data_IF_001567403336
#
_entry.id   IF_001567403336
#
_cell.length_a   1.000
_cell.length_b   1.000
_cell.length_c   1.000
_cell.angle_alpha   90.00
_cell.angle_beta   90.00
_cell.angle_gamma   90.00
#
_symmetry.space_group_name_H-M   'P 1'
#
loop_
_entity.id
_entity.type
_entity.pdbx_description
1 polymer ?
#
# COMPACT_ATOMS: atom_id res chain seq x y z
N UNK A 1 -47.26 9.67 -19.95
CA UNK A 1 -46.09 9.87 -18.97
C UNK A 1 -45.40 9.13 -19.09
N UNK A 2 -44.51 8.73 -19.78
CA UNK A 2 -43.41 7.67 -19.86
C UNK A 2 -42.58 7.91 -21.25
N UNK A 3 -41.84 8.61 -21.02
CA UNK A 3 -41.09 9.04 -21.88
C UNK A 3 -39.52 9.85 -21.59
N UNK A 4 -39.56 10.43 -20.78
CA UNK A 4 -38.28 11.23 -20.08
C UNK A 4 -37.11 10.80 -19.10
N UNK A 5 -37.61 9.35 -19.12
CA UNK A 5 -36.23 8.61 -18.12
C UNK A 5 -35.22 7.54 -19.44
N UNK A 6 -35.87 7.67 -20.42
CA UNK A 6 -34.73 7.41 -21.66
C UNK A 6 -33.63 8.12 -22.35
N UNK A 7 -33.88 9.27 -21.73
CA UNK A 7 -32.55 11.01 -22.55
C UNK A 7 -31.13 10.27 -21.30
N UNK A 8 -31.71 10.43 -20.05
CA UNK A 8 -30.59 10.17 -18.99
C UNK A 8 -29.42 9.16 -19.55
N UNK A 9 -29.48 8.28 -20.50
CA UNK A 9 -28.68 7.04 -20.26
C UNK A 9 -28.36 7.22 -21.67
N UNK A 10 -28.48 8.33 -22.77
CA UNK A 10 -28.13 8.11 -24.17
C UNK A 10 -27.05 9.49 -23.89
N UNK A 11 -27.06 10.47 -22.75
CA UNK A 11 -25.67 10.75 -22.57
C UNK A 11 -24.41 10.72 -21.94
N UNK A 12 -24.83 9.88 -21.53
CA UNK A 12 -23.67 9.26 -20.43
C UNK A 12 -22.16 8.99 -21.60
N UNK A 13 -22.72 8.39 -23.05
CA UNK A 13 -21.55 8.22 -23.81
C UNK A 13 -20.73 9.65 -24.31
N UNK A 14 -21.43 10.80 -24.16
CA UNK A 14 -21.12 11.84 -24.58
C UNK A 14 -20.51 12.69 -23.98
N UNK A 15 -20.62 12.13 -22.65
CA UNK A 15 -19.99 13.46 -21.54
C UNK A 15 -18.34 12.72 -21.23
N UNK A 16 -17.62 11.71 -21.77
CA UNK A 16 -16.71 11.05 -21.27
C UNK A 16 -16.04 12.20 -22.50
N UNK A 17 -14.87 13.28 -22.30
CA UNK A 17 -14.22 13.61 -23.40
C UNK A 17 -13.31 12.30 -24.23
N UNK A 18 -13.37 11.91 -25.37
CA UNK A 18 -12.55 11.47 -26.29
C UNK A 18 -10.70 11.31 -26.00
N UNK A 19 -10.05 11.70 -24.65
CA UNK A 19 -9.19 12.72 -24.74
C UNK A 19 -8.16 11.44 -25.13
N UNK A 20 -7.55 11.41 -26.24
CA UNK A 20 -6.72 10.91 -27.38
C UNK A 20 -5.96 9.40 -26.49
N UNK A 21 -7.07 8.65 -26.26
CA UNK A 21 -6.32 7.11 -25.32
C UNK A 21 -5.29 6.49 -25.99
N UNK A 22 -5.37 6.54 -27.53
CA UNK A 22 -4.43 5.85 -28.68
C UNK A 22 -3.04 5.89 -28.49
N UNK A 23 -2.77 6.58 -27.74
CA UNK A 23 -0.90 6.50 -27.41
C UNK A 23 -0.46 5.55 -25.75
N UNK A 24 0.13 4.61 -26.30
CA UNK A 24 0.86 3.73 -25.04
C UNK A 24 1.39 4.46 -24.48
N UNK A 25 0.82 4.56 -22.71
CA UNK A 25 1.45 5.64 -22.05
C UNK A 25 3.31 4.96 -21.37
N UNK A 26 3.84 6.04 -20.30
CA UNK A 26 4.90 5.20 -20.02
C UNK A 26 4.68 4.34 -18.88
N UNK A 27 3.14 4.26 -18.25
CA UNK A 27 3.01 3.37 -17.57
C UNK A 27 2.27 1.72 -18.24
N UNK A 28 1.76 2.08 -19.25
CA UNK A 28 0.67 0.86 -19.77
C UNK A 28 2.36 0.08 -19.88
N UNK A 29 3.72 0.52 -20.37
CA UNK A 29 4.67 -0.38 -20.72
C UNK A 29 5.28 -0.35 -19.12
N UNK A 30 5.53 -0.25 -18.22
CA UNK A 30 5.59 -0.67 -16.68
C UNK A 30 4.19 -1.59 -16.16
N UNK A 31 2.88 -1.67 -16.77
CA UNK A 31 2.34 -2.60 -16.27
C UNK A 31 2.38 -3.71 -16.89
N UNK A 32 3.09 -3.58 -18.35
CA UNK A 32 3.11 -5.07 -19.07
C UNK A 32 4.45 -5.59 -18.48
N UNK A 33 5.80 -4.84 -18.47
CA UNK A 33 6.62 -5.49 -17.25
C UNK A 33 6.71 -6.20 -16.03
N UNK A 34 6.18 -5.47 -15.17
CA UNK A 34 5.18 -5.95 -13.99
C UNK A 34 4.30 -7.23 -13.94
N UNK A 35 3.86 -7.45 -14.74
CA UNK A 35 2.56 -8.78 -15.11
C UNK A 35 3.69 -9.97 -15.45
N UNK A 36 4.41 -9.69 -16.16
CA UNK A 36 5.56 -9.92 -16.62
C UNK A 36 6.75 -11.28 -16.12
N UNK A 37 7.23 -10.29 -14.48
CA UNK A 37 8.18 -10.24 -13.94
C UNK A 37 7.94 -11.01 -12.37
N UNK A 38 6.75 -10.20 -12.30
CA UNK A 38 5.88 -10.30 -10.54
C UNK A 38 5.94 -11.73 -10.19
N UNK A 39 5.47 -12.93 -11.22
CA UNK A 39 5.15 -14.15 -10.69
C UNK A 39 6.39 -15.05 -10.70
N UNK A 40 7.39 -14.67 -11.54
CA UNK A 40 9.04 -15.01 -11.47
C UNK A 40 9.59 -14.80 -9.97
N UNK A 41 9.10 -13.05 -9.48
CA UNK A 41 9.80 -12.50 -8.45
C UNK A 41 9.12 -13.01 -7.18
N UNK A 42 8.23 -13.58 -7.44
CA UNK A 42 7.55 -13.68 -5.91
C UNK A 42 8.23 -15.10 -5.89
N UNK A 43 8.47 -16.29 -6.14
CA UNK A 43 8.88 -17.42 -6.34
C UNK A 43 10.12 -17.14 -6.27
N UNK A 44 11.38 -16.54 -6.78
CA UNK A 44 12.61 -16.35 -6.91
C UNK A 44 12.83 -16.19 -5.24
N UNK A 45 12.18 -15.20 -5.08
CA UNK A 45 12.19 -14.32 -3.47
C UNK A 45 11.79 -15.05 -2.55
N UNK A 46 10.79 -15.67 -2.84
CA UNK A 46 10.53 -17.12 -1.92
C UNK A 46 11.68 -18.19 -1.31
N UNK A 47 12.28 -18.37 -2.61
CA UNK A 47 13.25 -19.25 -2.35
C UNK A 47 14.52 -18.79 -1.66
N UNK A 48 15.30 -17.48 -2.13
CA UNK A 48 16.03 -16.69 -1.58
C UNK A 48 15.61 -16.43 0.05
N UNK A 49 13.97 -16.03 0.34
CA UNK A 49 13.99 -16.12 1.91
C UNK A 49 13.75 -17.23 2.17
N UNK A 50 13.70 -18.59 2.00
CA UNK A 50 13.76 -19.97 2.42
C UNK A 50 15.63 -20.34 2.77
N UNK A 51 15.88 -19.70 1.78
CA UNK A 51 17.84 -19.93 1.91
C UNK A 51 18.41 -18.93 3.12
N UNK A 52 17.76 -18.29 2.40
CA UNK A 52 18.21 -17.14 4.02
C UNK A 52 17.80 -17.75 5.72
N UNK A 53 16.56 -18.63 5.84
CA UNK A 53 16.22 -19.12 6.85
C UNK A 53 17.02 -20.18 7.06
N UNK A 54 17.45 -20.80 6.07
CA UNK A 54 17.85 -22.26 6.50
C UNK A 54 19.66 -21.79 6.72
N UNK A 55 19.79 -20.56 5.87
CA UNK A 55 21.46 -20.38 6.74
C UNK A 55 21.60 -19.57 7.61
N UNK A 56 20.40 -19.01 8.39
CA UNK A 56 21.01 -18.25 9.77
C UNK A 56 21.89 -19.24 10.73
N UNK A 57 22.48 -18.81 10.98
CA UNK A 57 23.39 -19.97 12.20
C UNK A 57 22.67 -20.09 13.75
N UNK A 58 21.92 -19.12 14.26
CA UNK A 58 21.76 -18.96 15.54
C UNK A 58 20.58 -20.23 15.67
N UNK A 59 19.55 -20.07 14.77
CA UNK A 59 18.84 -20.92 15.10
C UNK A 59 17.60 -21.10 13.96
N UNK A 60 16.75 -22.24 13.99
CA UNK A 60 15.24 -22.06 13.18
C UNK A 60 14.36 -21.97 14.04
N UNK A 61 13.93 -20.69 14.39
CA UNK A 61 13.01 -20.17 14.94
C UNK A 61 11.51 -19.59 13.94
N UNK A 62 10.35 -19.43 14.30
CA UNK A 62 9.35 -18.81 13.12
C UNK A 62 9.75 -17.36 13.22
N UNK A 63 10.44 -16.48 14.57
CA UNK A 63 10.81 -15.38 14.41
C UNK A 63 11.71 -15.34 13.20
N UNK A 64 13.10 -16.19 13.18
CA UNK A 64 14.00 -15.94 11.86
C UNK A 64 13.09 -16.20 10.58
N UNK A 65 12.17 -17.01 10.36
CA UNK A 65 10.97 -17.32 9.06
C UNK A 65 10.51 -15.93 8.65
N UNK A 66 9.72 -15.36 9.86
CA UNK A 66 9.04 -13.97 9.32
C UNK A 66 10.11 -12.65 9.28
N UNK A 67 11.31 -12.44 9.54
CA UNK A 67 12.54 -11.46 9.70
C UNK A 67 12.94 -11.55 7.92
N UNK A 68 13.56 -13.76 7.79
CA UNK A 68 13.53 -13.44 6.70
C UNK A 68 12.86 -13.08 5.46
N UNK A 69 11.81 -13.71 5.56
CA UNK A 69 10.56 -12.94 4.56
C UNK A 69 10.46 -11.50 4.65
N UNK A 70 10.60 -11.08 5.55
CA UNK A 70 10.37 -9.43 5.45
C UNK A 70 11.42 -8.58 4.94
N UNK A 71 12.57 -9.33 5.24
CA UNK A 71 14.04 -8.61 4.55
C UNK A 71 14.14 -8.71 3.23
N UNK A 72 13.74 -10.18 2.75
CA UNK A 72 13.88 -10.98 1.51
C UNK A 72 13.22 -9.76 0.56
N UNK A 73 11.64 -9.89 0.81
CA UNK A 73 10.56 -9.59 0.08
C UNK A 73 11.06 -7.85 0.14
N UNK A 74 11.34 -7.03 1.13
CA UNK A 74 11.64 -5.63 1.11
C UNK A 74 12.67 -5.43 0.29
N UNK A 75 13.60 -5.91 0.41
CA UNK A 75 14.80 -5.74 -0.45
C UNK A 75 14.68 -6.23 -1.91
N UNK A 76 13.73 -7.11 -1.75
CA UNK A 76 13.28 -7.29 -3.14
C UNK A 76 11.88 -6.64 -4.32
N UNK A 77 11.76 -5.76 -3.07
CA UNK A 77 10.89 -4.49 -3.25
C UNK A 77 11.69 -3.62 -3.77
N UNK A 78 12.37 -2.79 -3.06
CA UNK A 78 13.59 -2.25 -3.29
C UNK A 78 14.47 -2.36 -4.78
N UNK A 79 14.51 -3.30 -5.47
CA UNK A 79 15.22 -3.88 -6.60
C UNK A 79 14.14 -4.00 -7.74
N UNK A 80 12.84 -4.25 -7.71
CA UNK A 80 11.84 -4.07 -8.47
C UNK A 80 11.23 -2.37 -8.52
N UNK A 81 11.57 -1.56 -7.42
CA UNK A 81 11.46 -0.37 -7.24
C UNK A 81 12.24 0.98 -8.47
N UNK A 82 13.42 0.01 -8.66
CA UNK A 82 14.62 0.94 -9.57
C UNK A 82 13.88 0.96 -11.11
N UNK A 83 13.36 0.11 -11.77
CA UNK A 83 13.10 -0.10 -12.89
C UNK A 83 11.47 0.21 -12.77
N UNK A 84 11.03 0.47 -12.15
CA UNK A 84 9.79 0.95 -11.90
C UNK A 84 9.58 2.51 -11.57
N UNK A 85 10.63 3.03 -10.75
CA UNK A 85 10.57 4.66 -10.88
C UNK A 85 11.25 4.91 -12.51
N UNK A 86 12.37 4.02 -13.46
CA UNK A 86 12.24 4.14 -13.94
C UNK A 86 11.92 5.00 -15.65
N UNK A 87 10.41 3.57 -15.13
CA UNK A 87 9.42 3.37 -16.51
C UNK A 87 8.14 4.23 -15.79
N UNK A 88 7.84 5.09 -14.59
CA UNK A 88 6.43 5.57 -14.18
C UNK A 88 6.91 6.83 -15.04
N UNK A 89 5.44 7.10 -15.11
CA UNK A 89 5.60 8.80 -15.95
C UNK A 89 5.55 9.78 -15.25
N UNK A 90 5.61 11.24 -15.70
CA UNK A 90 6.15 12.51 -15.22
C UNK A 90 5.46 12.80 -13.92
N UNK A 91 5.86 12.73 -13.03
CA UNK A 91 5.51 13.36 -11.48
C UNK A 91 4.47 14.47 -12.10
N UNK A 92 3.35 14.43 -11.17
CA UNK A 92 2.17 15.98 -11.13
C UNK A 92 3.41 17.00 -11.06
N UNK A 93 3.90 16.80 -9.78
CA UNK A 93 5.31 17.45 -9.13
C UNK A 93 6.34 17.06 -9.57
N UNK A 94 7.03 18.09 -10.45
CA UNK A 94 8.50 17.81 -11.38
C UNK A 94 9.38 17.34 -10.23
N UNK A 95 10.16 16.33 -10.59
CA UNK A 95 11.31 15.80 -9.87
C UNK A 95 12.11 17.06 -9.16
N UNK A 96 12.31 18.00 -10.12
CA UNK A 96 13.30 19.47 -9.88
C UNK A 96 12.82 19.67 -8.67
N UNK A 97 11.78 19.82 -8.27
CA UNK A 97 10.95 20.47 -6.64
C UNK A 97 11.07 19.24 -5.82
N UNK A 98 10.23 17.89 -5.97
CA UNK A 98 10.07 16.98 -4.93
C UNK A 98 11.89 16.62 -4.17
N UNK A 99 12.36 16.06 -5.16
CA UNK A 99 13.81 16.01 -4.87
C UNK A 99 14.96 16.81 -3.67
N UNK A 100 14.50 18.46 -4.07
CA UNK A 100 15.78 19.28 -2.71
C UNK A 100 14.54 19.01 -1.88
N UNK A 101 13.16 19.18 -1.67
CA UNK A 101 12.33 19.09 -0.64
C UNK A 101 12.91 17.60 0.22
N UNK A 102 12.67 16.48 -0.43
CA UNK A 102 13.26 15.32 0.33
C UNK A 102 14.89 15.03 1.16
N UNK A 103 15.37 15.99 0.38
CA UNK A 103 16.94 15.97 0.79
C UNK A 103 17.05 17.49 2.25
N UNK A 104 16.40 18.15 1.77
CA UNK A 104 15.91 19.02 3.17
C UNK A 104 15.10 18.52 4.30
N UNK A 105 14.27 17.41 3.85
CA UNK A 105 13.12 17.23 5.00
C UNK A 105 14.22 15.58 5.57
N UNK A 106 15.05 15.13 4.51
CA UNK A 106 16.02 14.05 5.44
C UNK A 106 17.06 14.49 6.42
N UNK A 107 17.68 15.74 6.14
CA UNK A 107 18.65 16.46 6.61
C UNK A 107 17.55 16.74 8.31
N UNK A 108 16.66 17.42 8.29
CA UNK A 108 16.04 17.86 9.20
C UNK A 108 15.90 16.73 10.23
N UNK A 109 15.11 16.24 9.36
CA UNK A 109 14.30 14.45 10.80
C UNK A 109 15.91 13.80 11.26
N UNK A 110 16.76 13.94 10.72
CA UNK A 110 18.19 13.42 10.95
C UNK A 110 18.68 14.38 12.04
N UNK A 111 18.60 15.51 12.09
CA UNK A 111 19.00 16.52 12.93
C UNK A 111 17.95 16.59 14.26
N UNK A 112 16.69 16.46 14.04
CA UNK A 112 16.01 16.39 14.88
C UNK A 112 15.80 15.09 15.82
N UNK A 113 16.30 13.74 15.21
CA UNK A 113 16.64 13.06 15.84
C UNK A 113 17.97 12.26 16.58
N UNK A 114 18.79 12.96 16.01
CA UNK A 114 20.02 13.25 16.95
C UNK A 114 19.90 14.16 18.01
N UNK A 115 19.50 15.56 17.88
CA UNK A 115 19.21 16.30 19.22
C UNK A 115 18.20 15.59 20.09
N UNK A 116 17.24 15.33 19.99
CA UNK A 116 16.06 14.95 20.79
C UNK A 116 16.37 13.46 21.53
N UNK A 117 17.19 12.45 20.51
CA UNK A 117 17.29 11.37 21.22
C UNK A 117 18.73 11.02 21.55
N UNK A 118 19.45 11.50 21.39
CA UNK A 118 21.25 11.23 21.97
C UNK A 118 22.22 10.02 21.40
N UNK A 119 22.77 9.73 21.63
CA UNK A 119 23.71 8.21 21.39
C UNK A 119 23.62 7.30 22.03
N UNK A 120 22.65 7.10 23.34
CA UNK A 120 22.11 6.18 24.42
C UNK A 120 21.84 4.72 23.63
N UNK A 121 22.13 3.69 24.39
CA UNK A 121 22.07 2.80 23.54
C UNK A 121 20.63 1.67 23.15
N UNK A 122 19.55 2.04 23.88
CA UNK A 122 18.17 2.03 23.61
C UNK A 122 17.29 3.60 22.72
N UNK A 123 18.51 3.94 22.28
CA UNK A 123 17.82 5.25 21.40
C UNK A 123 16.86 4.85 20.13
N UNK A 124 16.41 5.58 19.22
CA UNK A 124 16.31 5.66 17.99
C UNK A 124 17.19 5.62 17.56
N UNK A 125 18.23 6.39 17.25
CA UNK A 125 19.45 6.51 16.92
C UNK A 125 20.67 5.44 16.65
N UNK A 126 20.40 4.61 17.86
CA UNK A 126 21.25 3.59 17.51
C UNK A 126 20.14 2.34 16.40
N UNK A 127 19.00 2.30 16.73
CA UNK A 127 18.20 2.31 15.15
C UNK A 127 18.86 2.68 13.73
N UNK A 128 18.64 3.59 14.18
CA UNK A 128 18.81 4.43 12.59
C UNK A 128 20.27 3.92 11.83
N UNK A 129 21.23 4.27 13.28
CA UNK A 129 22.40 4.19 12.95
C UNK A 129 23.16 2.66 12.34
N UNK A 130 22.23 1.78 12.41
CA UNK A 130 21.99 0.42 11.82
C UNK A 130 21.91 -0.16 10.60
N UNK A 131 21.28 1.04 10.19
CA UNK A 131 21.20 1.18 8.61
C UNK A 131 22.24 1.79 8.09
N UNK A 132 23.80 2.19 8.52
CA UNK A 132 24.63 2.64 8.15
C UNK A 132 25.52 1.76 7.95
N UNK A 133 24.86 0.34 8.92
CA UNK A 133 26.28 -0.61 8.58
C UNK A 133 26.02 -1.66 7.04
N UNK A 134 24.53 -1.32 6.46
CA UNK A 134 24.65 -1.58 5.36
C UNK A 134 25.74 -1.45 4.09
N UNK A 135 26.32 -0.06 4.59
CA UNK A 135 27.22 0.27 3.62
C UNK A 135 28.30 0.24 4.21
N UNK A 136 28.41 -0.13 5.44
CA UNK A 136 29.81 -0.02 6.32
C UNK A 136 30.04 -1.35 7.49
N UNK A 137 30.52 -2.07 7.25
CA UNK A 137 30.23 -3.15 8.47
C UNK A 137 31.23 -2.84 9.62
N UNK A 138 32.21 -1.84 9.61
CA UNK A 138 32.65 -1.21 10.69
C UNK A 138 32.87 -0.22 11.72
N UNK A 139 31.07 -0.03 11.63
CA UNK A 139 30.66 1.00 12.42
C UNK A 139 29.93 0.73 13.62
N UNK A 140 30.52 0.93 14.72
CA UNK A 140 30.37 0.51 16.30
C UNK A 140 30.29 1.04 17.09
N UNK A 141 29.84 2.95 16.66
CA UNK A 141 29.57 3.88 17.64
C UNK A 141 28.56 4.78 16.76
N UNK A 142 27.53 5.17 17.65
CA UNK A 142 26.18 6.22 17.10
C UNK A 142 27.21 7.59 17.10
N UNK A 143 26.71 8.18 16.23
CA UNK A 143 27.53 9.17 15.75
C UNK A 143 26.04 10.23 14.84
N UNK A 144 26.82 11.58 14.88
CA UNK A 144 25.92 11.92 14.24
C UNK A 144 25.89 12.09 12.51
N UNK A 145 26.84 11.22 11.82
CA UNK A 145 26.95 10.94 10.88
C UNK A 145 26.38 9.36 10.55
N UNK A 146 26.66 9.13 11.17
CA UNK A 146 25.72 7.35 11.68
C UNK A 146 24.11 7.70 11.38
N UNK A 147 23.98 8.06 12.02
CA UNK A 147 22.16 8.56 11.87
C UNK A 147 21.99 9.44 10.53
N UNK A 148 22.86 10.37 10.30
CA UNK A 148 22.50 11.12 9.30
C UNK A 148 22.77 10.01 7.84
N UNK A 149 23.40 9.23 8.05
CA UNK A 149 23.30 8.11 6.83
C UNK A 149 22.50 7.53 6.89
N UNK A 150 22.33 6.71 7.90
CA UNK A 150 22.05 5.42 8.10
C UNK A 150 20.11 6.13 8.14
N UNK A 151 19.76 6.84 7.81
CA UNK A 151 18.26 7.83 7.57
C UNK A 151 18.54 8.09 6.06
N UNK A 152 19.02 8.43 5.66
CA UNK A 152 19.41 8.30 3.98
C UNK A 152 19.09 7.09 3.57
N UNK A 153 19.47 6.08 3.82
CA UNK A 153 19.48 4.87 3.35
C UNK A 153 18.30 4.02 3.57
N UNK A 154 17.42 4.23 4.52
CA UNK A 154 16.36 4.23 5.05
C UNK A 154 15.01 4.66 4.00
N UNK A 155 15.33 5.90 4.00
CA UNK A 155 14.33 7.04 2.94
C UNK A 155 14.61 6.08 1.73
N UNK A 156 15.68 5.80 0.77
CA UNK A 156 15.88 5.34 -0.28
C UNK A 156 15.24 3.86 -0.41
N UNK A 157 15.21 3.44 0.54
CA UNK A 157 14.78 1.88 0.82
C UNK A 157 13.02 2.02 0.63
N UNK A 158 12.55 3.04 1.47
CA UNK A 158 10.92 3.41 1.75
C UNK A 158 10.73 4.12 0.03
N UNK A 159 11.16 4.80 -0.78
CA UNK A 159 11.31 5.25 -1.75
C UNK A 159 11.42 4.10 -2.88
N UNK A 160 11.99 3.30 -2.67
CA UNK A 160 12.22 2.41 -3.90
C UNK A 160 11.07 0.92 -4.16
N UNK A 161 11.08 0.79 -2.26
CA UNK A 161 9.56 -0.24 -1.73
C UNK A 161 8.54 0.31 -2.25
N UNK A 162 8.41 1.65 -2.19
CA UNK A 162 6.88 2.36 -2.10
C UNK A 162 6.79 1.96 -4.20
N UNK A 163 7.58 2.52 -4.43
CA UNK A 163 7.71 2.29 -6.33
C UNK A 163 7.50 1.21 -6.75
N UNK A 164 7.73 -0.19 -6.13
CA UNK A 164 7.80 -1.47 -6.10
C UNK A 164 6.62 -1.86 -5.73
N UNK A 165 5.87 -1.82 -4.99
CA UNK A 165 4.86 -2.00 -4.25
C UNK A 165 3.74 -1.57 -5.21
N UNK A 166 3.57 -0.55 -5.24
CA UNK A 166 2.63 0.53 -5.61
C UNK A 166 2.74 -0.02 -7.34
N UNK A 167 4.00 -0.03 -8.36
CA UNK A 167 4.02 -0.98 -9.30
C UNK A 167 3.09 -2.15 -9.55
N UNK A 168 3.12 -3.28 -8.77
CA UNK A 168 2.71 -4.05 -8.54
C UNK A 168 0.76 -4.09 -8.27
N UNK A 169 0.60 -3.05 -7.29
CA UNK A 169 -0.88 -3.10 -6.44
C UNK A 169 -1.44 -2.17 -8.26
N UNK A 170 -0.82 -1.17 -9.16
CA UNK A 170 -1.58 -0.49 -10.10
C UNK A 170 -1.48 -1.72 -11.38
N UNK A 171 -0.73 -2.14 -11.74
CA UNK A 171 -1.11 -3.22 -12.84
C UNK A 171 -2.17 -3.80 -13.00
N UNK A 172 -2.03 -4.75 -11.54
CA UNK A 172 -2.98 -6.17 -11.40
C UNK A 172 -4.41 -5.34 -11.56
N UNK A 173 -4.44 -4.22 -10.30
CA UNK A 173 -6.01 -3.73 -10.54
C UNK A 173 -6.36 -3.16 -11.81
N UNK A 174 -5.39 -2.14 -12.54
CA UNK A 174 -5.78 -1.66 -14.41
C UNK A 174 -6.21 -3.13 -14.81
N UNK A 175 -5.27 -4.28 -14.77
CA UNK A 175 -5.92 -5.09 -15.96
C UNK A 175 -6.68 -6.34 -15.38
N UNK A 176 -7.26 -6.31 -14.16
CA UNK A 176 -8.46 -7.15 -13.93
C UNK A 176 -9.24 -6.62 -13.08
N UNK A 177 -9.32 -5.33 -12.43
CA UNK A 177 -10.45 -4.50 -11.95
C UNK A 177 -11.68 -4.36 -12.82
N UNK A 178 -11.55 -3.67 -14.23
CA UNK A 178 -12.73 -3.68 -15.08
C UNK A 178 -13.81 -4.91 -14.88
N UNK A 179 -12.54 -6.13 -14.96
CA UNK A 179 -13.56 -7.73 -15.24
C UNK A 179 -14.38 -7.94 -14.18
N UNK A 180 -13.80 -7.38 -12.91
CA UNK A 180 -14.35 -7.82 -11.93
C UNK A 180 -16.14 -6.83 -11.24
N UNK A 181 -15.50 -5.52 -11.67
CA UNK A 181 -16.90 -4.71 -11.77
C UNK A 181 -18.50 -5.72 -12.88
N UNK A 182 -17.40 -5.79 -14.14
CA UNK A 182 -18.59 -5.77 -15.05
C UNK A 182 -18.95 -7.81 -14.94
N UNK A 183 -18.37 -8.11 -13.78
CA UNK A 183 -18.89 -9.57 -13.43
C UNK A 183 -20.37 -9.55 -12.41
N UNK A 184 -20.41 -8.16 -11.95
CA UNK A 184 -21.64 -7.79 -11.45
C UNK A 184 -22.95 -8.23 -12.10
N UNK A 185 -22.74 -7.19 -13.53
CA UNK A 185 -23.93 -7.34 -14.76
C UNK A 185 -24.50 -8.40 -14.93
N UNK A 186 -22.92 -9.91 -15.34
CA UNK A 186 -23.36 -10.76 -15.36
C UNK A 186 -24.71 -11.77 -15.03
N UNK A 187 -25.66 -12.40 -15.96
CA UNK A 187 -26.75 -12.82 -15.87
C UNK A 187 -26.36 -14.45 -15.05
N UNK A 188 -27.23 -14.92 -14.16
CA UNK A 188 -26.40 -16.26 -13.59
C UNK A 188 -25.23 -16.06 -12.06
N UNK A 189 -24.98 -16.99 -11.73
CA UNK A 189 -24.07 -17.28 -10.78
C UNK A 189 -23.25 -18.08 -10.87
N UNK A 190 -21.98 -17.19 -11.43
CA UNK A 190 -20.94 -17.60 -11.90
C UNK A 190 -19.73 -17.32 -10.53
N UNK A 191 -18.22 -18.07 -10.84
CA UNK A 191 -17.07 -18.04 -9.57
C UNK A 191 -17.04 -16.49 -9.10
N UNK A 192 -16.73 -15.75 -10.36
CA UNK A 192 -16.56 -14.82 -10.42
C UNK A 192 -17.23 -13.64 -9.69
N UNK A 193 -18.78 -13.79 -10.35
CA UNK A 193 -19.43 -12.83 -9.45
C UNK A 193 -20.01 -13.41 -8.08
N UNK A 194 -19.57 -14.53 -7.46
CA UNK A 194 -19.59 -14.74 -6.31
C UNK A 194 -18.59 -14.16 -5.87
N UNK A 195 -17.33 -14.04 -6.04
CA UNK A 195 -16.47 -13.68 -5.43
C UNK A 195 -16.15 -11.72 -5.28
N UNK A 196 -16.66 -11.36 -6.39
CA UNK A 196 -17.11 -9.84 -6.70
C UNK A 196 -18.10 -9.28 -5.53
N UNK A 197 -19.43 -10.12 -5.80
CA UNK A 197 -20.16 -9.80 -4.12
C UNK A 197 -20.08 -10.00 -3.43
N UNK A 198 -18.84 -11.03 -2.85
CA UNK A 198 -18.03 -11.33 -1.64
C UNK A 198 -17.04 -10.09 -1.10
N UNK A 199 -16.48 -9.50 -2.33
CA UNK A 199 -15.48 -8.75 -2.11
C UNK A 199 -16.20 -7.25 -2.09
N UNK A 200 -17.17 -6.70 -2.70
CA UNK A 200 -18.04 -5.62 -2.35
C UNK A 200 -19.16 -5.89 -1.49
N UNK A 201 -19.09 -7.17 -0.37
CA UNK A 201 -20.39 -7.02 0.20
C UNK A 201 -21.59 -6.16 -0.63
N UNK A 202 -21.81 -7.05 -1.40
CA UNK A 202 -23.38 -6.72 -2.25
C UNK A 202 -24.22 -7.74 -1.25
N UNK A 203 -24.93 -6.64 -0.69
CA UNK A 203 -26.43 -7.68 -0.50
C UNK A 203 -27.34 -8.72 -1.68
N UNK A 204 -27.23 -9.88 -1.15
CA UNK A 204 -27.91 -10.72 -1.91
C UNK A 204 -29.45 -10.61 -2.57
N UNK A 205 -29.88 -8.94 -1.46
CA UNK A 205 -31.35 -8.62 -2.16
C UNK A 205 -31.10 -7.86 -3.35
N UNK A 206 -30.02 -7.03 -3.70
CA UNK A 206 -29.83 -6.45 -4.79
C UNK A 206 -29.37 -7.16 -6.05
N UNK A 207 -30.31 -7.11 -6.62
CA UNK A 207 -30.01 -7.25 -8.66
C UNK A 207 -29.62 -6.58 -8.82
N UNK A 208 -28.08 -6.61 -9.51
CA UNK A 208 -27.21 -5.01 -10.03
C UNK A 208 -27.61 -5.56 -11.16
N UNK A 209 -28.17 -4.54 -11.98
CA UNK A 209 -28.55 -4.23 -13.34
C UNK A 209 -28.00 -3.47 -14.11
N UNK A 210 -26.70 -2.34 -13.47
CA UNK A 210 -26.11 -1.37 -14.00
C UNK A 210 -24.98 -1.41 -13.45
N UNK A 211 -23.89 -1.13 -13.62
CA UNK A 211 -22.40 -0.38 -13.08
C UNK A 211 -22.08 0.61 -13.72
N UNK A 212 -22.12 2.02 -12.88
CA UNK A 212 -21.46 3.31 -13.64
C UNK A 212 -20.46 3.49 -12.81
N UNK A 213 -19.04 4.32 -13.56
CA UNK A 213 -18.08 5.29 -13.09
C UNK A 213 -18.17 6.39 -13.34
N UNK A 214 -18.51 7.01 -12.24
CA UNK A 214 -18.43 8.82 -12.10
C UNK A 214 -17.03 8.98 -11.73
N UNK A 215 -15.76 8.95 -12.43
CA UNK A 215 -14.41 9.20 -11.76
C UNK A 215 -14.20 10.95 -11.43
N UNK A 216 -14.07 11.00 -10.34
CA UNK A 216 -12.92 12.39 -9.73
C UNK A 216 -12.20 12.99 -10.77
N UNK A 217 -12.97 14.39 -11.21
CA UNK A 217 -12.02 15.02 -12.25
C UNK A 217 -10.85 16.04 -11.73
N UNK A 218 -10.05 14.87 -11.26
CA UNK A 218 -8.66 15.59 -11.14
C UNK A 218 -7.98 15.82 -12.22
N UNK A 219 -7.79 17.03 -12.83
CA UNK A 219 -7.73 17.79 -13.81
C UNK A 219 -6.09 17.92 -13.73
N UNK A 220 -5.09 16.79 -13.62
CA UNK A 220 -3.63 17.26 -13.42
C UNK A 220 -3.29 17.13 -12.16
N UNK A 221 -4.15 17.69 -11.01
CA UNK A 221 -3.33 18.29 -9.91
C UNK A 221 -2.61 17.55 -8.57
N UNK A 222 -2.47 17.77 -8.08
CA UNK A 222 -2.02 16.95 -6.79
C UNK A 222 -3.22 16.70 -5.32
N UNK A 223 -4.05 15.70 -5.38
CA UNK A 223 -4.73 16.05 -4.65
C UNK A 223 -4.32 15.44 -3.23
N UNK A 224 -4.50 17.08 -2.92
CA UNK A 224 -4.02 17.11 -1.22
C UNK A 224 -4.88 16.27 -0.20
N UNK A 225 -6.41 16.04 -0.51
CA UNK A 225 -7.25 14.97 0.08
C UNK A 225 -6.92 14.09 0.26
N UNK A 226 -7.32 13.31 -1.15
CA UNK A 226 -6.68 12.05 -1.23
C UNK A 226 -4.99 11.62 -0.29
N UNK A 227 -4.32 12.22 -0.34
CA UNK A 227 -2.75 12.03 0.50
C UNK A 227 -3.13 12.61 1.65
N UNK A 228 -3.71 13.29 2.39
CA UNK A 228 -4.16 13.03 3.84
C UNK A 228 -4.67 12.35 4.04
N UNK A 229 -5.70 12.00 3.45
CA UNK A 229 -6.97 10.58 3.90
C UNK A 229 -5.62 9.57 3.86
N UNK A 230 -5.06 9.10 2.85
CA UNK A 230 -4.19 7.93 2.96
C UNK A 230 -3.19 7.43 3.83
N UNK A 231 -2.42 8.85 3.87
CA UNK A 231 -1.32 9.11 4.95
C UNK A 231 -1.98 8.80 6.47
N UNK A 232 -3.03 9.23 7.02
CA UNK A 232 -3.47 9.41 7.96
C UNK A 232 -3.99 7.83 8.03
N UNK A 233 -5.14 7.62 7.08
CA UNK A 233 -5.09 5.86 7.35
C UNK A 233 -4.20 4.71 7.55
N UNK A 234 -2.85 5.17 6.92
CA UNK A 234 -1.35 4.33 6.92
C UNK A 234 -0.61 4.34 8.62
N UNK A 235 -0.87 5.53 8.72
CA UNK A 235 -0.15 6.09 10.40
C UNK A 235 -1.37 5.24 11.10
N UNK A 236 -2.66 5.22 11.35
CA UNK A 236 -3.61 4.52 12.05
C UNK A 236 -3.80 2.46 11.55
N UNK A 237 -3.48 2.01 10.50
CA UNK A 237 -3.53 0.86 10.41
C UNK A 237 -1.79 0.49 11.32
N UNK A 238 -1.39 1.34 10.77
CA UNK A 238 0.28 1.24 11.38
C UNK A 238 0.80 1.18 13.33
N UNK A 239 -0.41 2.24 13.77
CA UNK A 239 -0.09 2.11 15.00
C UNK A 239 -1.21 1.46 15.62
N UNK A 240 -1.77 0.51 14.73
CA UNK A 240 -3.06 -0.74 15.18
C UNK A 240 -2.05 -2.16 15.36
N UNK A 241 -0.98 -2.08 13.99
CA UNK A 241 0.17 -3.23 14.48
C UNK A 241 0.85 -3.04 15.24
N UNK A 242 1.50 -1.48 15.80
CA UNK A 242 2.65 -1.74 16.45
C UNK A 242 2.13 -1.84 18.25
N UNK A 243 0.49 -1.02 18.53
CA UNK A 243 0.14 -1.50 19.28
C UNK A 243 0.22 -3.25 19.67
N UNK A 244 -0.43 -3.70 18.57
CA UNK A 244 -0.04 -5.27 18.59
C UNK A 244 0.97 -5.70 18.88
N UNK A 245 2.55 -5.60 18.31
CA UNK A 245 3.68 -5.94 19.01
C UNK A 245 4.48 -5.34 19.55
N UNK A 246 4.37 -3.62 20.24
CA UNK A 246 4.93 -3.23 21.51
C UNK A 246 4.03 -3.64 23.09
N UNK A 247 2.95 -4.02 22.83
CA UNK A 247 1.91 -4.28 24.02
C UNK A 247 2.11 -5.76 24.16
N UNK A 248 2.89 -6.39 23.23
CA UNK A 248 3.13 -7.82 23.12
C UNK A 248 4.52 -8.72 24.47
N UNK A 249 4.04 -8.78 25.40
CA UNK A 249 5.00 -9.28 26.22
C UNK A 249 6.31 -9.92 26.00
N UNK A 250 5.93 -10.98 25.33
CA UNK A 250 6.75 -11.82 24.21
C UNK A 250 7.69 -11.60 23.85
N UNK A 251 7.07 -10.48 22.68
CA UNK A 251 8.25 -9.80 21.67
C UNK A 251 9.12 -9.06 22.60
N UNK A 252 8.51 -8.17 23.41
CA UNK A 252 9.49 -7.59 24.47
C UNK A 252 10.68 -8.31 24.98
N UNK A 253 10.32 -9.46 25.39
CA UNK A 253 11.36 -10.30 25.87
C UNK A 253 12.27 -11.15 25.12
N UNK A 254 11.64 -11.64 23.95
CA UNK A 254 12.43 -12.65 23.29
C UNK A 254 12.86 -11.67 21.78
N UNK A 255 12.56 -10.64 21.46
CA UNK A 255 12.83 -10.23 20.49
C UNK A 255 13.78 -8.58 20.80
N UNK A 256 14.96 -8.21 20.34
CA UNK A 256 15.66 -7.50 20.88
C UNK A 256 15.03 -5.44 19.96
N UNK A 257 15.27 -4.95 21.10
CA UNK A 257 14.43 -3.67 20.41
C UNK A 257 14.73 -3.36 19.11
N UNK A 258 15.78 -3.80 18.38
CA UNK A 258 16.49 -3.38 16.78
C UNK A 258 15.20 -4.16 16.14
N UNK A 259 15.51 -5.24 16.70
CA UNK A 259 14.87 -6.34 15.49
C UNK A 259 13.00 -6.36 15.62
N UNK A 260 12.77 -5.94 16.93
CA UNK A 260 11.32 -5.57 16.11
C UNK A 260 10.90 -4.33 15.40
N UNK A 261 11.95 -3.25 16.29
CA UNK A 261 12.05 -2.12 15.08
C UNK A 261 11.96 -2.19 13.59
N UNK A 262 12.95 -3.09 13.17
CA UNK A 262 13.40 -3.26 11.84
C UNK A 262 12.05 -4.27 11.25
N UNK A 263 11.29 -5.28 12.22
CA UNK A 263 10.37 -6.14 11.40
C UNK A 263 9.06 -4.99 11.36
N UNK A 264 8.85 -4.34 12.43
CA UNK A 264 7.60 -3.32 12.17
C UNK A 264 7.55 -2.58 11.28
N UNK A 265 9.18 -2.20 10.90
CA UNK A 265 9.04 -1.11 9.74
C UNK A 265 8.54 -2.12 8.26
N UNK A 266 9.35 -2.99 8.25
CA UNK A 266 9.19 -4.17 6.95
C UNK A 266 7.93 -4.51 6.81
N UNK A 267 6.98 -4.66 7.90
CA UNK A 267 5.40 -5.00 7.86
C UNK A 267 4.73 -3.39 7.57
N UNK A 268 5.14 -2.45 7.94
CA UNK A 268 4.61 -1.55 7.72
C UNK A 268 4.97 -0.80 6.01
N UNK A 269 5.67 -1.25 5.56
CA UNK A 269 5.72 -1.16 3.68
C UNK A 269 4.71 -1.20 3.37
N UNK A 270 3.95 -2.76 3.86
CA UNK A 270 3.39 -3.60 3.24
C UNK A 270 1.67 -3.24 3.27
N UNK A 271 1.51 -2.49 4.51
CA UNK A 271 0.45 -1.86 5.27
C UNK A 271 -0.27 -1.08 3.35
N UNK A 272 0.48 -0.66 2.92
CA UNK A 272 0.44 0.44 1.62
C UNK A 272 -0.89 -0.61 0.68
N UNK A 273 -0.59 -1.99 0.87
CA UNK A 273 -1.10 -2.81 0.06
C UNK A 273 -2.58 -3.33 0.12
N UNK A 274 -2.96 -2.76 1.23
CA UNK A 274 -4.54 -2.66 1.70
C UNK A 274 -5.29 -1.77 2.06
N UNK A 275 -4.48 -0.78 2.02
CA UNK A 275 -5.34 0.91 2.46
C UNK A 275 -5.47 1.39 0.68
N UNK A 276 -4.35 1.03 -0.29
CA UNK A 276 -4.09 1.84 -1.69
C UNK A 276 -5.72 1.20 -2.64
N UNK A 277 -6.10 -0.02 -2.31
CA UNK A 277 -6.81 -0.53 -3.13
C UNK A 277 -8.64 0.27 -2.90
N UNK A 278 -8.20 0.36 -1.28
CA UNK A 278 -9.75 1.20 -0.89
C UNK A 278 -9.98 2.74 -1.43
N UNK A 279 -8.27 3.23 -1.16
CA UNK A 279 -8.87 4.72 -1.82
C UNK A 279 -8.74 4.78 -3.52
N UNK A 280 -8.61 3.64 -4.32
CA UNK A 280 -8.73 4.01 -5.73
C UNK A 280 -10.03 3.73 -5.69
N UNK A 281 -10.93 2.89 -4.63
CA UNK A 281 -12.42 2.76 -5.57
C UNK A 281 -12.76 3.75 -5.03
N UNK A 282 -12.61 4.57 -3.76
CA UNK A 282 -13.41 6.01 -3.50
C UNK A 282 -13.14 6.89 -4.28
N UNK A 283 -12.61 6.80 -5.64
CA UNK A 283 -11.59 7.80 -6.19
C UNK A 283 -12.79 8.03 -7.72
N UNK A 284 -13.04 6.54 -8.18
CA UNK A 284 -13.62 6.24 -9.11
C UNK A 284 -14.92 6.08 -9.25
N UNK A 285 -15.65 6.13 -7.86
CA UNK A 285 -17.23 6.53 -7.41
C UNK A 285 -17.89 5.36 -7.93
N UNK A 286 -17.57 4.14 -7.98
CA UNK A 286 -18.12 3.47 -8.85
C UNK A 286 -19.93 2.27 -7.96
N UNK A 287 -20.76 2.77 -8.84
CA UNK A 287 -22.08 2.86 -8.57
C UNK A 287 -22.43 1.10 -8.90
N UNK A 288 -23.27 0.67 -8.10
CA UNK A 288 -23.91 -0.64 -8.49
C UNK A 288 -25.41 -0.73 -8.70
N UNK A 289 -26.35 -0.49 -9.73
CA UNK A 289 -27.53 -0.06 -9.76
C UNK A 289 -28.10 -1.28 -9.96
N UNK A 290 -29.46 -0.82 -8.96
CA UNK A 290 -30.68 -2.09 -9.61
C UNK A 290 -32.00 -1.92 -9.32
N UNK A 291 -32.86 -2.76 -9.12
CA UNK A 291 -34.25 -2.02 -9.02
C UNK A 291 -34.61 -1.05 -7.39
N UNK A 292 -33.89 -0.98 -6.82
CA UNK A 292 -33.98 0.12 -5.56
C UNK A 292 -33.54 1.39 -5.63
N UNK A 293 -34.07 1.81 -5.14
CA UNK A 293 -34.32 3.29 -5.42
C UNK A 293 -33.00 4.60 -5.44
N UNK A 294 -31.85 3.50 -4.40
CA UNK A 294 -30.89 4.28 -4.05
C UNK A 294 -29.88 3.22 -5.17
N UNK A 295 -28.48 3.66 -5.67
CA UNK A 295 -27.28 3.10 -6.18
C UNK A 295 -26.65 2.46 -5.07
N UNK A 296 -26.40 1.17 -4.87
CA UNK A 296 -25.23 1.09 -4.47
C UNK A 296 -23.51 0.95 -4.08
N UNK A 297 -22.72 1.97 -3.56
CA UNK A 297 -21.63 2.22 -3.27
C UNK A 297 -20.39 1.15 -3.20
N UNK A 298 -20.06 1.30 -3.70
CA UNK A 298 -19.11 -0.21 -4.04
C UNK A 298 -17.88 0.04 -2.80
N UNK A 299 -17.65 0.84 -2.75
CA UNK A 299 -16.14 0.92 -2.13
C UNK A 299 -16.48 1.02 -0.86
N UNK A 300 -17.96 1.58 -0.43
CA UNK A 300 -18.42 1.30 1.39
C UNK A 300 -18.24 0.25 1.80
N UNK A 301 -18.92 -1.14 0.66
CA UNK A 301 -19.28 -2.26 0.79
C UNK A 301 -17.30 -3.41 0.88
N UNK A 302 -16.76 -2.89 0.31
CA UNK A 302 -15.41 -3.22 0.34
C UNK A 302 -14.38 -3.08 1.51
N UNK A 303 -14.78 -1.38 1.61
CA UNK A 303 -14.37 -1.11 3.13
C UNK A 303 -14.86 -1.95 4.28
N UNK A 304 -16.06 -2.05 4.44
CA UNK A 304 -16.49 -3.15 5.45
C UNK A 304 -15.78 -4.31 5.88
N UNK A 305 -15.84 -4.70 4.25
CA UNK A 305 -15.16 -6.41 4.40
C UNK A 305 -13.87 -6.29 4.62
N UNK A 306 -13.00 -5.39 3.79
CA UNK A 306 -11.37 -5.24 3.91
C UNK A 306 -11.67 -4.93 5.52
N UNK A 307 -11.89 -4.19 6.65
CA UNK A 307 -12.06 -4.35 7.77
C UNK A 307 -12.32 -5.12 8.77
N UNK A 308 -13.43 -6.19 8.44
CA UNK A 308 -13.86 -7.55 8.92
C UNK A 308 -12.90 -8.48 9.20
N UNK A 309 -11.84 -8.50 8.12
CA UNK A 309 -10.62 -8.87 8.27
C UNK A 309 -9.50 -8.62 9.22
N UNK A 310 -9.49 -7.56 9.50
CA UNK A 310 -8.43 -6.98 10.50
C UNK A 310 -9.23 -7.18 12.12
N UNK A 311 -10.55 -7.75 12.31
CA UNK A 311 -11.18 -8.52 13.42
C UNK A 311 -10.64 -9.60 13.77
N UNK A 312 -10.84 -10.56 12.59
CA UNK A 312 -10.26 -11.75 12.95
C UNK A 312 -8.75 -11.75 13.27
N UNK A 313 -7.63 -11.50 12.73
CA UNK A 313 -6.29 -11.43 12.54
C UNK A 313 -6.34 -10.34 14.29
N UNK A 314 -7.24 -9.44 14.76
CA UNK A 314 -6.77 -9.12 15.96
C UNK A 314 -7.58 -9.59 17.26
N UNK A 315 -8.48 -10.60 16.51
CA UNK A 315 -9.23 -11.61 17.41
C UNK A 315 -8.33 -13.40 17.96
N UNK A 316 -7.72 -13.78 16.53
CA UNK A 316 -6.80 -14.53 16.70
C UNK A 316 -5.55 -14.50 17.68
N UNK A 317 -5.11 -12.78 17.76
CA UNK A 317 -4.02 -12.42 18.49
C UNK A 317 -4.31 -11.79 19.57
N UNK A 318 -6.02 -11.56 19.99
CA UNK A 318 -6.13 -11.47 21.49
C UNK A 318 -6.48 -12.98 22.25
N UNK A 319 -6.69 -14.19 21.61
CA UNK A 319 -6.54 -15.47 21.84
C UNK A 319 -5.26 -15.55 22.56
N UNK A 320 -4.10 -14.85 21.86
CA UNK A 320 -2.77 -15.61 22.16
C UNK A 320 -2.83 -15.01 23.79
N UNK A 321 -3.06 -14.08 24.25
CA UNK A 321 -3.42 -13.08 25.39
C UNK A 321 -3.82 -13.58 26.55
N UNK A 322 -4.78 -14.73 26.18
CA UNK A 322 -5.08 -15.05 27.70
C UNK A 322 -4.17 -15.97 28.08
N UNK A 323 -3.56 -16.80 27.79
CA UNK A 323 -2.10 -17.71 27.89
C UNK A 323 -1.20 -17.34 29.01
N UNK A 324 -0.78 -15.76 29.59
CA UNK A 324 0.51 -15.60 29.50
C UNK A 324 0.53 -14.27 30.43
N UNK A 325 -0.34 -14.56 31.26
CA UNK A 325 0.21 -12.82 32.65
C UNK A 325 0.74 -12.93 33.01
N UNK A 326 1.93 -11.92 32.46
CA UNK A 326 3.44 -12.46 32.81
C UNK A 326 4.40 -10.69 33.67
N UNK A 327 3.35 -9.75 33.86
CA UNK A 327 4.10 -8.62 34.73
C UNK A 327 5.45 -7.72 33.66
N UNK A 328 5.26 -6.75 32.58
CA UNK A 328 6.90 -6.03 32.23
C UNK A 328 6.40 -4.81 32.11
N UNK A 329 7.96 -4.15 31.97
CA UNK A 329 8.64 -3.10 32.19
C UNK A 329 8.27 -1.82 31.82
N UNK A 330 7.95 -0.69 31.74
CA UNK A 330 6.46 -0.07 30.46
C UNK A 330 7.51 0.81 30.15
N UNK A 331 8.72 1.56 30.81
CA UNK A 331 9.84 2.58 29.86
C UNK A 331 10.06 1.98 28.61
N UNK A 332 10.50 0.73 27.94
CA UNK A 332 10.94 0.47 26.94
C UNK A 332 9.92 0.62 25.55
N UNK A 333 8.71 -0.22 26.81
CA UNK A 333 7.32 0.13 25.58
C UNK A 333 7.12 1.56 25.01
N UNK A 334 7.29 2.71 25.81
CA UNK A 334 6.89 4.00 25.33
C UNK A 334 8.30 4.42 24.16
N UNK A 335 9.52 4.22 24.73
CA UNK A 335 10.43 4.50 23.96
C UNK A 335 10.16 3.74 22.12
N UNK A 336 9.53 2.65 22.22
CA UNK A 336 9.51 2.03 21.42
C UNK A 336 8.40 1.90 20.17
N UNK A 337 7.40 2.76 20.95
CA UNK A 337 6.31 3.86 20.17
C UNK A 337 6.47 4.90 19.69
N UNK A 338 7.24 5.63 20.38
CA UNK A 338 7.45 7.05 19.96
C UNK A 338 8.57 6.64 18.67
N UNK A 339 9.58 5.96 18.80
CA UNK A 339 10.26 5.57 17.97
C UNK A 339 9.68 5.21 16.78
N UNK A 340 8.65 4.84 16.36
CA UNK A 340 8.00 3.68 15.35
C UNK A 340 6.98 4.83 15.14
N UNK A 341 6.35 5.92 15.99
CA UNK A 341 5.88 7.00 15.56
C UNK A 341 6.24 7.69 14.55
N UNK A 342 7.40 7.90 14.81
CA UNK A 342 7.94 8.99 13.60
C UNK A 342 8.55 8.37 12.54
N UNK A 343 9.05 6.88 12.36
CA UNK A 343 8.89 6.37 11.05
C UNK A 343 7.60 6.19 10.66
N UNK A 344 6.43 5.50 11.03
CA UNK A 344 5.24 5.36 10.27
C UNK A 344 4.75 6.36 9.64
N UNK A 345 4.93 7.94 10.43
CA UNK A 345 4.57 9.43 10.06
C UNK A 345 5.41 9.19 8.56
N UNK A 346 6.61 9.08 8.62
CA UNK A 346 7.63 9.62 7.59
C UNK A 346 7.44 8.71 6.60
N UNK A 347 6.64 7.17 6.65
CA UNK A 347 6.72 6.28 5.98
C UNK A 347 5.68 6.30 4.89
N UNK A 348 4.45 6.66 5.77
CA UNK A 348 2.71 7.05 5.15
C UNK A 348 3.39 8.26 4.45
N UNK A 349 3.62 9.46 5.02
CA UNK A 349 3.85 10.27 4.28
C UNK A 349 4.36 10.17 2.26
N UNK A 350 5.64 9.67 2.59
CA UNK A 350 6.44 9.35 1.25
C UNK A 350 5.59 8.19 0.37
N UNK A 351 5.21 7.20 1.16
CA UNK A 351 4.55 6.31 0.22
C UNK A 351 3.17 6.64 -0.53
N UNK A 352 2.40 7.55 0.25
CA UNK A 352 1.15 8.77 0.22
C UNK A 352 1.98 9.75 -1.10
N UNK A 353 2.91 10.42 -1.04
CA UNK A 353 2.89 11.08 -2.14
C UNK A 353 3.23 10.58 -3.20
N UNK A 354 4.19 9.24 -3.16
CA UNK A 354 4.64 8.65 -4.53
C UNK A 354 3.22 8.02 -5.30
N UNK A 355 2.72 7.49 -4.44
CA UNK A 355 1.32 6.96 -5.05
C UNK A 355 0.18 8.27 -5.56
N UNK A 356 0.29 9.64 -4.98
CA UNK A 356 -0.80 10.80 -5.77
C UNK A 356 0.29 11.19 -6.49
N UNK A 357 1.30 11.54 -6.61
CA UNK A 357 2.60 12.04 -6.94
C UNK A 357 2.18 11.46 -8.57
N UNK A 358 2.49 10.14 -8.88
CA UNK A 358 3.19 9.10 -9.73
C UNK A 358 2.00 8.19 -10.19
N UNK A 359 1.28 7.56 -9.67
CA UNK A 359 0.67 6.33 -10.10
C UNK A 359 -0.91 6.59 -10.11
N UNK A 360 -1.62 7.94 -9.14
CA UNK A 360 -2.55 8.43 -9.07
C UNK A 360 -3.55 8.15 -10.56
N UNK A 361 -2.96 9.23 -11.47
CA UNK A 361 -3.74 9.90 -12.54
C UNK A 361 -3.87 8.29 -13.76
N UNK A 362 -2.57 7.79 -13.74
CA UNK A 362 -2.24 7.14 -14.83
C UNK A 362 -3.00 5.80 -14.55
N UNK A 363 -3.55 5.26 -13.35
CA UNK A 363 -4.01 4.38 -12.86
C UNK A 363 -5.45 4.65 -12.75
N UNK A 364 -5.88 5.98 -12.65
CA UNK A 364 -7.54 5.97 -12.60
C UNK A 364 -8.19 5.95 -13.95
N UNK A 365 -7.24 7.02 -15.12
CA UNK A 365 -7.50 7.05 -16.22
C UNK A 365 -7.38 5.35 -17.04
N UNK A 366 -6.68 4.57 -16.64
CA UNK A 366 -6.45 3.12 -17.04
C UNK A 366 -7.65 2.31 -16.72
N UNK A 367 -8.21 2.14 -15.54
CA UNK A 367 -8.95 1.74 -15.71
C UNK A 367 -10.59 1.69 -16.52
N UNK A 368 -10.52 3.53 -16.51
CA UNK A 368 -11.55 4.18 -16.76
C UNK A 368 -11.77 3.75 -18.15
N UNK A 369 -10.79 3.85 -18.94
CA UNK A 369 -10.48 3.35 -20.54
C UNK A 369 -10.81 2.02 -20.72
N UNK A 370 -10.20 0.98 -20.36
CA UNK A 370 -10.49 -0.45 -19.84
C UNK A 370 -11.46 -0.81 -19.78
N UNK A 371 -12.79 -0.01 -18.63
CA UNK A 371 -13.71 -0.54 -18.64
C UNK A 371 -14.86 0.14 -19.72
N UNK A 372 -14.66 1.44 -20.12
CA UNK A 372 -15.49 1.81 -21.21
C UNK A 372 -15.52 1.10 -22.60
N UNK A 373 -14.09 0.53 -22.98
CA UNK A 373 -13.92 -0.36 -24.29
C UNK A 373 -14.82 -1.54 -24.15
N UNK A 374 -14.54 -2.25 -22.96
CA UNK A 374 -15.43 -3.52 -22.56
C UNK A 374 -16.89 -3.39 -22.44
N UNK A 375 -16.98 -2.31 -21.87
CA UNK A 375 -19.12 -2.20 -21.84
C UNK A 375 -19.58 -1.52 -23.22
N UNK A 376 -18.22 -0.48 -23.70
CA UNK A 376 -18.60 -0.48 -25.39
C UNK A 376 -19.03 -1.73 -26.28
N UNK A 377 -18.23 -2.55 -26.05
CA UNK A 377 -18.31 -4.45 -26.89
C UNK A 377 -19.19 -4.95 -26.56
N UNK A 378 -20.24 -5.00 -24.63
CA UNK A 378 -20.64 -5.95 -24.78
C UNK A 378 -22.18 -5.01 -24.61
N UNK A 379 -22.05 -4.05 -25.12
CA UNK A 379 -23.34 -3.06 -25.08
C UNK A 379 -23.31 -3.23 -26.99
N UNK A 380 -22.49 -3.79 -27.82
CA UNK A 380 -22.88 -4.11 -29.36
C UNK A 380 -23.36 -5.44 -29.41
N UNK A 381 -23.36 -6.40 -28.18
CA UNK A 381 -23.19 -7.61 -28.76
C UNK A 381 -24.44 -8.07 -28.14
N UNK A 382 -25.19 -7.34 -27.19
CA UNK A 382 -26.60 -7.55 -26.79
C UNK A 382 -27.47 -6.19 -27.44
#
# INVERSE_FOLDING_TARGET
MMDRNRSGARDIAARIPVIGWDRQTKQDKLDAFILKVFPGFVVVFGVIAILVFLFYWDGLTVGHLLYSLGAVYAGGFVLLGIPAFILSESDVVKARYSVPFIIVAWLAISSVLWFVFGDGEDTVNHFVSGFSNFLNWSVHSVTFWTVLLGMLVLILIVLFASYGILSVIVAYFRKDYHRIMLSLIKPGDSRLKRSATKLFAVPSIIDVTDVTIEPESDDGHFNIGLFKSLSCNTVVAGLIVASYLFLNPVFLDTISFTEMMVTLILISLFLNVLIIPISILKSLKAEAWSAAPRPFVLWKGMKSRMFQGYVFVFLMLTLLWICLYSGQDMVRVVLSYIGYIVFIIMMSALTSFVYVNTFYVGFKNGIVRNFTAEYGERKKRN
#
